data_IF_979509814340
#
_entry.id   IF_979509814340
#
_cell.length_a   1.000
_cell.length_b   1.000
_cell.length_c   1.000
_cell.angle_alpha   90.00
_cell.angle_beta   90.00
_cell.angle_gamma   90.00
#
_symmetry.space_group_name_H-M   'P 1'
#
loop_
_entity.id
_entity.type
_entity.pdbx_description
1 polymer ?
#
# COMPACT_ATOMS: atom_id res chain seq x y z
N UNK A 1 3.62 3.73 22.91
CA UNK A 1 2.57 3.99 21.40
C UNK A 1 1.68 5.14 21.14
N UNK A 2 1.79 5.78 20.33
CA UNK A 2 1.32 7.15 19.91
C UNK A 2 -0.05 6.61 19.96
N UNK A 3 -1.38 7.59 20.21
CA UNK A 3 -2.93 7.76 19.48
C UNK A 3 -2.37 8.02 18.16
N UNK A 4 -3.15 7.13 17.55
CA UNK A 4 -3.55 7.16 16.01
C UNK A 4 -4.35 8.67 15.55
N UNK A 5 -5.26 9.04 16.92
CA UNK A 5 -6.11 10.42 16.84
C UNK A 5 -5.47 11.58 16.90
N UNK A 6 -4.21 11.64 16.89
CA UNK A 6 -3.32 12.84 16.86
C UNK A 6 -2.77 12.87 15.40
N UNK A 7 -2.75 11.83 14.76
CA UNK A 7 -2.21 12.31 13.19
C UNK A 7 -3.01 12.28 13.06
N UNK A 8 -4.57 11.71 12.49
CA UNK A 8 -5.68 11.61 11.65
C UNK A 8 -6.88 11.44 12.41
N UNK A 9 -7.82 12.24 13.14
CA UNK A 9 -9.63 11.75 13.99
C UNK A 9 -10.00 10.90 13.19
N UNK A 10 -10.68 9.94 13.99
CA UNK A 10 -11.97 8.98 13.84
C UNK A 10 -13.14 9.73 12.74
N UNK A 11 -13.16 11.49 12.79
CA UNK A 11 -14.06 11.64 11.87
C UNK A 11 -13.91 11.74 10.43
N UNK A 12 -12.61 11.47 10.60
CA UNK A 12 -11.82 11.42 9.01
C UNK A 12 -12.01 10.23 8.18
N UNK A 13 -12.46 9.21 9.03
CA UNK A 13 -11.97 7.79 8.17
C UNK A 13 -13.18 7.95 7.23
N UNK A 14 -12.79 7.26 5.76
CA UNK A 14 -13.17 7.38 4.09
C UNK A 14 -13.41 5.95 4.22
N UNK A 15 -14.44 5.34 3.37
CA UNK A 15 -14.25 3.99 3.38
C UNK A 15 -14.91 4.38 1.26
N UNK A 16 -14.00 3.17 0.78
CA UNK A 16 -14.65 2.89 -0.42
C UNK A 16 -15.76 2.52 -0.22
N UNK A 17 -16.90 2.50 -1.42
CA UNK A 17 -18.56 1.96 -1.61
C UNK A 17 -18.29 0.53 -0.95
N UNK A 18 -17.45 -0.51 -1.14
CA UNK A 18 -17.72 -2.01 -0.54
C UNK A 18 -17.14 -1.88 0.76
N UNK A 19 -17.23 -0.35 1.99
CA UNK A 19 -16.68 -0.89 3.07
C UNK A 19 -15.54 -0.54 3.59
N UNK A 20 -14.44 -0.92 2.61
CA UNK A 20 -13.12 -1.05 3.35
C UNK A 20 -12.28 0.19 3.45
N UNK A 21 -11.48 -0.01 4.18
CA UNK A 21 -10.83 0.88 4.94
C UNK A 21 -9.39 1.82 4.19
N UNK A 22 -9.49 1.21 2.97
CA UNK A 22 -8.06 1.24 2.32
C UNK A 22 -7.79 2.55 2.43
N UNK A 23 -8.60 3.62 1.79
CA UNK A 23 -8.71 4.66 1.68
C UNK A 23 -8.34 5.71 2.94
N UNK A 24 -8.63 5.60 4.12
CA UNK A 24 -8.50 6.19 5.63
C UNK A 24 -7.06 5.16 5.32
N UNK A 25 -6.37 4.20 5.39
CA UNK A 25 -5.14 3.64 5.58
C UNK A 25 -4.31 4.78 4.56
N UNK A 26 -4.78 5.26 3.08
CA UNK A 26 -4.00 5.90 2.36
C UNK A 26 -3.72 7.36 3.27
N UNK A 27 -4.55 7.90 3.63
CA UNK A 27 -4.95 9.06 4.42
C UNK A 27 -3.90 9.35 5.65
N UNK A 28 -3.72 8.47 6.22
CA UNK A 28 -3.16 7.97 7.39
C UNK A 28 -1.62 8.04 7.14
N UNK A 29 -1.23 7.01 6.20
CA UNK A 29 0.31 7.38 5.93
C UNK A 29 0.76 8.67 5.38
N UNK A 30 0.43 8.99 4.80
CA UNK A 30 0.10 10.32 3.95
C UNK A 30 0.49 11.19 5.09
N UNK A 31 -0.53 11.66 6.11
CA UNK A 31 -0.13 12.31 7.35
C UNK A 31 1.08 11.91 8.03
N UNK A 32 0.98 10.94 8.27
CA UNK A 32 2.40 10.36 8.62
C UNK A 32 3.89 10.62 8.52
N UNK A 33 3.57 10.78 6.94
CA UNK A 33 4.78 11.35 6.19
C UNK A 33 4.99 12.36 6.04
N UNK A 34 3.70 13.18 6.09
CA UNK A 34 3.60 14.65 6.37
C UNK A 34 3.97 15.34 7.35
N UNK A 35 4.05 14.85 8.92
CA UNK A 35 4.57 14.88 10.01
C UNK A 35 5.81 14.53 10.31
N UNK A 36 6.42 14.08 9.07
CA UNK A 36 8.04 13.06 9.76
C UNK A 36 7.97 12.08 10.81
N UNK A 37 6.74 11.26 10.71
CA UNK A 37 6.74 10.28 11.97
C UNK A 37 7.45 8.71 11.57
N UNK A 38 8.13 8.88 10.94
CA UNK A 38 8.89 7.32 9.92
C UNK A 38 7.94 6.83 8.94
N UNK A 39 8.12 5.66 9.24
CA UNK A 39 8.03 4.16 8.42
C UNK A 39 6.66 3.87 8.31
N UNK A 40 6.02 4.62 7.17
CA UNK A 40 4.86 3.39 7.60
C UNK A 40 5.18 1.72 7.04
N UNK A 41 4.54 0.82 7.48
CA UNK A 41 4.64 -0.49 7.09
C UNK A 41 2.79 -1.49 7.27
N UNK A 42 2.77 -1.62 6.07
CA UNK A 42 1.69 -2.50 6.35
C UNK A 42 1.40 -3.76 6.73
N UNK A 43 0.62 -4.18 8.05
CA UNK A 43 0.40 -5.54 8.90
C UNK A 43 0.71 -6.68 8.40
N UNK A 44 0.35 -6.60 7.41
CA UNK A 44 0.99 -8.28 6.33
C UNK A 44 1.88 -8.11 5.73
N UNK A 45 3.07 -7.36 6.33
CA UNK A 45 4.39 -7.43 5.56
C UNK A 45 5.29 -8.55 6.73
N UNK A 46 5.80 -9.33 6.21
CA UNK A 46 6.67 -10.54 6.82
C UNK A 46 8.00 -9.99 6.35
N UNK A 47 9.21 -9.37 8.10
CA UNK A 47 9.94 -9.22 7.88
C UNK A 47 10.91 -9.92 7.54
N UNK A 48 11.89 -10.89 6.90
CA UNK A 48 13.23 -11.73 7.20
C UNK A 48 14.22 -10.56 7.24
N UNK A 49 14.38 -9.44 7.29
CA UNK A 49 15.26 -8.09 7.47
C UNK A 49 15.03 -7.22 8.08
N UNK A 50 16.03 -6.15 9.12
CA UNK A 50 15.44 -5.24 9.91
C UNK A 50 15.48 -4.14 8.37
N UNK A 51 14.64 -3.24 8.31
CA UNK A 51 14.55 -2.18 7.81
C UNK A 51 15.70 -1.23 7.71
N UNK A 52 16.01 -0.42 6.46
CA UNK A 52 16.85 0.36 6.53
C UNK A 52 15.96 1.97 7.14
N UNK A 53 16.51 1.70 8.85
CA UNK A 53 16.00 3.28 9.08
C UNK A 53 16.63 4.66 9.04
N UNK A 54 17.44 4.65 8.35
CA UNK A 54 18.17 6.09 7.65
C UNK A 54 17.90 6.20 6.48
N UNK A 55 17.51 5.46 5.36
CA UNK A 55 17.47 5.68 4.41
C UNK A 55 16.06 7.20 4.24
N UNK A 56 16.45 8.29 3.60
CA UNK A 56 14.96 9.10 3.39
C UNK A 56 14.18 8.70 2.78
N UNK A 57 14.37 7.70 1.75
CA UNK A 57 13.00 7.82 1.08
C UNK A 57 12.98 5.85 0.96
N UNK A 58 11.26 5.16 1.45
CA UNK A 58 11.37 3.75 1.62
C UNK A 58 10.45 3.42 0.27
N UNK A 59 10.21 3.21 -0.78
CA UNK A 59 9.07 2.83 -2.02
C UNK A 59 9.78 2.30 -2.52
N UNK A 60 8.76 1.05 -2.77
CA UNK A 60 8.81 -0.40 -3.41
C UNK A 60 8.16 -0.72 -4.68
N UNK A 61 9.02 -0.83 -5.67
CA UNK A 61 8.27 -0.76 -6.95
C UNK A 61 7.49 -2.71 -6.99
N UNK A 62 6.37 -2.47 -6.93
CA UNK A 62 5.62 -4.09 -7.12
C UNK A 62 5.98 -5.04 -8.53
N UNK A 63 5.50 -4.20 -9.48
CA UNK A 63 5.81 -4.35 -11.12
C UNK A 63 6.56 -3.26 -11.72
N UNK A 64 7.06 -3.30 -12.58
CA UNK A 64 8.14 -2.43 -13.35
C UNK A 64 6.95 -1.22 -13.61
N UNK A 65 7.43 -0.38 -13.17
CA UNK A 65 6.87 0.83 -13.12
C UNK A 65 5.60 1.62 -12.42
N UNK A 66 5.23 0.17 -11.03
CA UNK A 66 3.89 -0.27 -10.66
C UNK A 66 4.84 0.43 -9.03
N UNK A 67 4.40 1.27 -8.20
CA UNK A 67 4.57 1.48 -7.19
C UNK A 67 3.88 1.25 -6.45
N UNK A 68 4.00 0.41 -5.10
CA UNK A 68 3.03 0.37 -3.93
C UNK A 68 2.99 1.02 -2.36
N UNK A 69 2.17 0.84 -1.86
CA UNK A 69 2.25 1.74 -0.48
C UNK A 69 2.28 1.00 0.27
N UNK A 70 2.52 -0.61 0.70
CA UNK A 70 2.71 -1.22 1.75
C UNK A 70 4.24 -0.86 2.71
N UNK A 71 5.44 -0.36 2.25
CA UNK A 71 6.33 0.39 2.55
C UNK A 71 6.39 1.95 2.56
N UNK A 72 6.46 2.37 2.87
CA UNK A 72 6.03 4.26 2.32
C UNK A 72 6.93 4.68 3.29
N UNK A 73 8.19 5.01 3.15
CA UNK A 73 9.13 6.88 3.71
C UNK A 73 8.79 7.70 2.62
N UNK A 74 8.78 8.90 3.11
CA UNK A 74 8.93 9.88 2.41
C UNK A 74 9.38 11.21 3.13
N UNK A 75 10.30 12.12 2.82
CA UNK A 75 10.75 13.07 3.56
C UNK A 75 9.28 14.47 3.51
N UNK A 76 9.20 14.99 4.71
CA UNK A 76 8.34 15.49 5.06
C UNK A 76 7.83 16.95 3.55
N UNK A 77 8.95 17.35 3.26
CA UNK A 77 9.30 18.18 2.14
C UNK A 77 9.17 17.48 0.46
N UNK A 78 9.09 16.30 0.99
CA UNK A 78 8.36 15.19 -0.83
C UNK A 78 7.88 15.84 -1.17
N UNK A 79 7.52 16.10 -2.68
CA UNK A 79 6.73 16.88 -3.56
C UNK A 79 5.45 16.18 -4.01
N UNK A 80 5.46 15.04 -3.61
CA UNK A 80 4.25 14.22 -3.93
C UNK A 80 3.57 14.15 -2.93
N UNK A 81 3.72 14.45 -1.80
CA UNK A 81 2.41 14.25 -0.22
C UNK A 81 1.05 15.74 -0.84
N UNK A 82 1.70 16.39 -1.05
CA UNK A 82 0.97 17.74 -1.38
C UNK A 82 -0.25 17.51 -2.09
N UNK A 83 0.13 16.50 -3.48
CA UNK A 83 -0.56 15.97 -4.15
C UNK A 83 -1.55 14.40 -3.65
N UNK A 84 -0.82 14.15 -3.19
CA UNK A 84 -1.35 12.83 -2.60
C UNK A 84 -2.60 13.64 -1.20
N UNK A 85 -2.08 13.94 -0.30
CA UNK A 85 -3.24 14.37 0.54
C UNK A 85 -4.84 15.49 0.07
N UNK A 86 -3.99 16.35 -1.21
CA UNK A 86 -5.50 16.79 -1.72
C UNK A 86 -6.20 16.46 -2.47
N UNK A 87 -5.72 14.57 -2.50
CA UNK A 87 -6.92 13.70 -3.31
C UNK A 87 -8.15 13.85 -2.44
N UNK A 88 -8.14 14.02 -0.90
CA UNK A 88 -9.00 13.69 0.17
C UNK A 88 -9.85 14.47 0.95
N UNK A 89 -9.45 15.99 -0.19
CA UNK A 89 -10.51 17.37 -0.22
C UNK A 89 -11.57 17.02 -1.35
N UNK A 90 -11.29 15.86 -2.49
CA UNK A 90 -12.03 15.42 -3.38
C UNK A 90 -12.08 16.97 -4.61
N UNK A 91 -11.51 18.15 -4.31
CA UNK A 91 -11.57 19.39 -5.15
C UNK A 91 -10.90 19.17 -6.32
N UNK A 92 -10.43 18.07 -7.03
CA UNK A 92 -9.85 17.91 -7.89
C UNK A 92 -9.89 16.55 -8.63
N UNK A 93 -9.93 16.33 -9.78
CA UNK A 93 -10.12 14.96 -10.46
C UNK A 93 -8.79 14.63 -10.84
N UNK A 94 -8.09 13.29 -10.36
CA UNK A 94 -7.36 12.76 -10.42
C UNK A 94 -7.21 12.58 -11.99
N UNK A 95 -5.59 12.40 -12.62
CA UNK A 95 -5.28 12.47 -14.04
C UNK A 95 -4.81 10.95 -14.47
N UNK A 96 -4.75 9.96 -13.68
CA UNK A 96 -4.70 8.97 -13.09
C UNK A 96 -5.11 7.59 -13.49
N UNK A 97 -6.54 7.93 -13.56
CA UNK A 97 -7.87 7.51 -13.51
C UNK A 97 -8.33 6.82 -14.40
N UNK A 98 -8.66 5.89 -14.89
CA UNK A 98 -9.53 5.44 -16.49
C UNK A 98 -10.34 6.83 -16.74
N UNK A 99 -10.70 6.80 -17.91
CA UNK A 99 -11.01 7.63 -18.43
C UNK A 99 -12.58 7.73 -18.32
N UNK A 100 -13.24 7.05 -17.96
CA UNK A 100 -14.75 7.13 -17.37
C UNK A 100 -15.28 7.41 -15.89
N UNK A 101 -14.10 6.37 -15.01
CA UNK A 101 -14.32 7.14 -13.88
C UNK A 101 -13.61 8.62 -13.95
N UNK A 102 -12.90 9.37 -14.71
CA UNK A 102 -12.51 10.32 -14.85
C UNK A 102 -13.70 11.32 -15.34
N UNK A 103 -14.58 11.18 -16.28
CA UNK A 103 -16.02 11.89 -16.43
C UNK A 103 -16.75 11.51 -16.02
N UNK A 104 -17.38 10.20 -15.02
CA UNK A 104 -18.35 10.29 -13.59
C UNK A 104 -17.47 11.27 -12.56
N UNK A 105 -16.06 11.26 -12.48
CA UNK A 105 -15.74 12.26 -11.40
C UNK A 105 -15.85 13.75 -11.96
N UNK A 106 -15.78 14.52 -12.39
CA UNK A 106 -15.76 15.54 -13.57
C UNK A 106 -17.46 15.82 -13.35
N UNK A 107 -17.84 15.35 -13.44
CA UNK A 107 -19.74 15.00 -13.34
C UNK A 107 -20.39 15.45 -12.12
N UNK A 108 -19.58 14.69 -11.04
CA UNK A 108 -20.32 14.48 -9.78
C UNK A 108 -19.54 15.67 -9.34
N UNK A 109 -18.08 16.26 -9.45
CA UNK A 109 -17.53 17.59 -9.06
C UNK A 109 -18.43 18.59 -9.24
N UNK A 110 -19.24 18.92 -10.63
CA UNK A 110 -19.75 19.70 -10.99
C UNK A 110 -20.97 19.98 -10.51
N UNK A 111 -21.74 18.69 -10.39
CA UNK A 111 -23.16 19.05 -9.49
C UNK A 111 -22.96 19.01 -8.24
N UNK A 112 -21.82 18.65 -6.91
CA UNK A 112 -21.84 18.67 -6.04
C UNK A 112 -20.44 19.07 -4.95
N UNK A 113 -20.07 19.77 -6.34
CA UNK A 113 -18.72 20.26 -5.57
C UNK A 113 -17.72 19.19 -5.19
N UNK A 114 -17.65 17.91 -5.78
CA UNK A 114 -17.54 16.74 -4.97
C UNK A 114 -16.53 15.56 -5.79
N UNK A 115 -15.47 15.60 -6.38
CA UNK A 115 -15.57 14.59 -7.22
C UNK A 115 -15.49 12.95 -7.02
N UNK A 116 -15.87 12.62 -5.52
CA UNK A 116 -16.42 11.11 -4.91
C UNK A 116 -15.18 10.12 -4.97
N UNK A 117 -13.97 10.16 -4.03
CA UNK A 117 -13.25 9.82 -3.32
C UNK A 117 -13.89 8.26 -3.78
N UNK A 118 -14.03 7.92 -2.66
CA UNK A 118 -15.17 7.13 -2.38
C UNK A 118 -15.35 5.82 -3.29
N UNK A 119 -15.75 6.71 -4.71
CA UNK A 119 -16.85 6.07 -5.67
C UNK A 119 -15.50 5.48 -7.50
N UNK A 120 -14.08 6.06 -6.71
CA UNK A 120 -13.29 5.96 -7.54
C UNK A 120 -12.82 4.69 -7.38
N UNK A 121 -12.14 4.11 -8.83
CA UNK A 121 -11.57 2.36 -8.71
C UNK A 121 -10.27 2.47 -7.46
N UNK A 122 -10.60 1.11 -7.04
CA UNK A 122 -9.61 1.13 -5.76
C UNK A 122 -8.19 1.27 -6.46
N UNK A 123 -7.30 1.26 -5.38
CA UNK A 123 -5.83 2.13 -5.58
C UNK A 123 -5.77 3.66 -6.07
N UNK A 124 -7.25 4.34 -6.44
CA UNK A 124 -6.78 5.74 -6.50
C UNK A 124 -5.90 6.31 -6.53
N UNK A 125 -6.26 6.39 -5.22
CA UNK A 125 -5.32 7.08 -4.04
C UNK A 125 -4.19 6.32 -2.97
N UNK A 126 -4.15 5.22 -3.50
CA UNK A 126 -2.89 4.10 -3.55
C UNK A 126 -2.24 4.71 -4.45
N UNK A 127 -1.61 2.92 -4.89
CA UNK A 127 -0.57 2.78 -6.01
C UNK A 127 -0.72 3.48 -7.02
N UNK A 128 -2.12 3.80 -7.52
CA UNK A 128 -2.27 4.38 -8.93
C UNK A 128 -1.26 6.07 -8.29
N UNK A 129 -2.43 6.57 -7.27
CA UNK A 129 -1.45 7.67 -7.18
C UNK A 129 -0.01 7.51 -7.11
N UNK A 130 0.37 7.19 -6.33
CA UNK A 130 1.96 7.12 -6.26
C UNK A 130 2.88 7.02 -6.93
N UNK A 131 2.35 5.75 -8.26
CA UNK A 131 2.66 5.76 -9.29
C UNK A 131 3.06 6.45 -10.30
N UNK A 132 2.02 7.35 -10.57
CA UNK A 132 1.81 8.70 -11.16
C UNK A 132 2.79 9.87 -10.62
N UNK A 133 2.82 9.91 -9.56
CA UNK A 133 3.21 11.22 -8.96
C UNK A 133 5.14 10.86 -8.76
N UNK A 134 5.09 9.92 -8.47
CA UNK A 134 6.35 9.49 -8.50
C UNK A 134 7.11 9.28 -9.71
N UNK A 135 6.51 9.17 -10.88
CA UNK A 135 7.06 9.63 -12.13
C UNK A 135 6.82 10.60 -12.36
N UNK A 136 5.98 11.78 -12.20
CA UNK A 136 5.53 12.87 -12.34
C UNK A 136 7.04 13.61 -11.59
N UNK A 137 7.31 14.16 -10.47
CA UNK A 137 8.56 14.03 -9.77
C UNK A 137 9.95 13.68 -9.91
N UNK A 138 10.32 12.62 -10.81
CA UNK A 138 11.54 11.69 -11.05
C UNK A 138 11.48 11.31 -9.88
N UNK A 139 10.94 10.54 -9.03
CA UNK A 139 11.51 9.95 -8.04
C UNK A 139 11.66 8.34 -7.82
N UNK A 140 11.17 8.29 -9.44
CA UNK A 140 11.49 6.50 -9.69
C UNK A 140 12.85 5.52 -9.20
N UNK A 141 14.19 6.76 -9.39
CA UNK A 141 15.32 6.13 -9.31
C UNK A 141 15.79 5.59 -7.95
N UNK A 142 14.69 6.21 -6.70
CA UNK A 142 14.89 6.12 -5.26
C UNK A 142 13.41 4.75 -4.94
N UNK A 143 12.76 4.38 -5.66
CA UNK A 143 12.10 3.15 -5.54
C UNK A 143 13.41 1.91 -5.21
N UNK A 144 12.81 1.12 -4.36
CA UNK A 144 13.59 -0.50 -4.47
C UNK A 144 13.03 -1.00 -5.51
N UNK A 145 13.30 -1.99 -5.78
CA UNK A 145 13.19 -3.16 -7.01
C UNK A 145 12.37 -4.28 -6.28
N UNK A 146 11.40 -4.76 -6.87
CA UNK A 146 10.54 -5.76 -6.09
C UNK A 146 11.26 -7.15 -5.59
N UNK A 147 12.26 -7.63 -5.83
CA UNK A 147 13.30 -8.50 -5.30
C UNK A 147 13.32 -8.22 -3.88
N UNK A 148 13.29 -6.99 -3.31
CA UNK A 148 13.62 -6.36 -1.78
C UNK A 148 12.27 -6.54 -0.92
N UNK A 149 11.60 -6.07 -1.51
CA UNK A 149 10.47 -5.79 -0.82
C UNK A 149 8.99 -6.57 -1.21
N UNK A 150 9.11 -6.73 -2.35
CA UNK A 150 7.57 -7.27 -2.74
C UNK A 150 8.41 -8.61 -3.80
N UNK A 151 9.23 -9.73 -3.50
CA UNK A 151 9.53 -10.47 -4.84
C UNK A 151 8.69 -11.46 -5.13
N UNK A 152 7.84 -11.77 -3.84
CA UNK A 152 6.16 -12.41 -5.02
C UNK A 152 5.13 -11.65 -5.46
N UNK A 153 4.47 -11.92 -6.39
CA UNK A 153 3.40 -10.75 -6.97
C UNK A 153 2.21 -11.29 -6.68
N UNK A 154 1.17 -10.48 -6.42
CA UNK A 154 -0.18 -10.64 -5.56
C UNK A 154 -0.78 -11.97 -6.25
N UNK A 155 -0.90 -12.15 -7.99
CA UNK A 155 -1.66 -13.43 -8.16
C UNK A 155 -1.03 -14.85 -7.62
N UNK A 156 0.34 -14.62 -7.12
CA UNK A 156 0.97 -16.16 -6.46
C UNK A 156 0.60 -16.07 -5.34
N UNK A 157 -0.39 -15.35 -4.43
CA UNK A 157 0.04 -15.24 -2.61
C UNK A 157 -0.61 -16.22 -2.11
N UNK A 158 -1.18 -17.40 -2.77
CA UNK A 158 -1.69 -19.04 -2.83
C UNK A 158 -0.48 -19.87 -2.54
N UNK A 159 0.87 -19.26 -3.23
CA UNK A 159 2.04 -19.98 -2.89
C UNK A 159 2.06 -20.91 -1.15
N UNK A 160 1.69 -19.88 -0.34
CA UNK A 160 1.84 -19.71 1.13
C UNK A 160 0.90 -20.73 1.76
N UNK A 161 0.40 -22.18 0.78
CA UNK A 161 -0.33 -22.81 1.12
C UNK A 161 0.23 -24.57 0.60
N UNK A 162 1.25 -24.33 -0.56
CA UNK A 162 1.88 -25.25 -0.92
C UNK A 162 2.95 -25.70 -0.33
N UNK A 163 3.29 -27.09 0.34
CA UNK A 163 4.20 -27.64 0.79
C UNK A 163 5.21 -27.92 -0.08
N UNK A 164 5.27 -27.92 -1.50
CA UNK A 164 6.63 -28.05 -2.29
C UNK A 164 6.85 -26.55 -2.53
N UNK A 165 6.64 -25.47 -2.01
CA UNK A 165 7.02 -23.88 -2.25
C UNK A 165 7.62 -23.92 -1.32
N UNK A 166 8.92 -23.77 -1.15
CA UNK A 166 9.76 -23.56 -0.03
C UNK A 166 9.58 -21.51 -0.22
N UNK A 167 10.14 -21.09 1.43
CA UNK A 167 10.41 -19.60 1.25
C UNK A 167 11.67 -19.27 0.52
N UNK A 168 12.31 -19.68 0.60
CA UNK A 168 13.59 -19.82 0.02
C UNK A 168 13.77 -20.10 -1.61
N UNK A 169 12.48 -20.46 -2.14
CA UNK A 169 12.33 -20.70 -3.71
C UNK A 169 11.65 -19.17 -4.48
N UNK A 170 11.25 -18.45 -3.02
CA UNK A 170 10.58 -17.27 -3.64
C UNK A 170 11.19 -15.55 -3.16
N UNK A 171 12.17 -15.75 -2.08
CA UNK A 171 12.91 -14.86 -1.80
C UNK A 171 15.07 -14.89 -2.01
N UNK A 172 15.59 -13.77 -1.93
CA UNK A 172 17.07 -14.02 -2.36
C UNK A 172 17.56 -12.88 -1.18
N UNK A 173 18.96 -13.42 -1.31
CA UNK A 173 19.71 -13.04 -0.16
C UNK A 173 19.82 -11.43 -0.21
N UNK A 174 18.82 -10.57 -0.61
CA UNK A 174 18.60 -8.97 -0.80
C UNK A 174 17.23 -8.99 -0.30
N UNK A 175 16.43 -9.75 -0.45
CA UNK A 175 14.65 -9.45 0.34
C UNK A 175 14.97 -9.33 1.81
N UNK A 176 14.32 -8.33 2.32
CA UNK A 176 13.90 -7.07 3.10
C UNK A 176 12.74 -8.02 4.16
N UNK A 177 11.35 -7.91 2.74
CA UNK A 177 10.24 -7.90 3.50
C UNK A 177 9.64 -9.05 2.28
N UNK A 178 8.57 -9.46 2.41
CA UNK A 178 7.17 -10.73 1.61
C UNK A 178 6.29 -9.70 2.21
N UNK A 179 5.22 -9.60 1.01
CA UNK A 179 4.04 -9.00 1.45
C UNK A 179 3.23 -10.24 1.26
N UNK A 180 2.36 -10.67 2.05
CA UNK A 180 1.64 -11.89 2.47
C UNK A 180 0.04 -11.43 1.64
N UNK A 181 -0.60 -10.59 1.15
CA UNK A 181 -1.32 -9.63 0.71
C UNK A 181 -2.57 -10.36 1.46
N UNK A 182 -3.08 -10.03 2.61
CA UNK A 182 -3.99 -10.62 3.30
C UNK A 182 -5.30 -10.64 3.24
N UNK A 183 -6.01 -9.64 2.37
CA UNK A 183 -6.90 -9.62 1.47
C UNK A 183 -7.29 -10.89 0.31
N UNK A 184 -6.08 -11.52 0.04
CA UNK A 184 -5.99 -12.32 -1.18
C UNK A 184 -6.13 -13.86 -0.29
N UNK A 185 -5.39 -13.87 0.38
CA UNK A 185 -5.76 -15.18 1.48
C UNK A 185 -6.75 -15.43 2.60
N UNK A 186 -7.33 -14.24 2.94
CA UNK A 186 -8.87 -14.68 3.52
C UNK A 186 -9.66 -15.61 3.82
N UNK A 187 -9.37 -16.41 2.81
CA UNK A 187 -10.45 -17.14 2.42
C UNK A 187 -9.90 -18.46 3.12
N UNK A 188 -8.70 -18.30 3.63
CA UNK A 188 -7.95 -20.12 3.82
C UNK A 188 -7.18 -19.83 4.90
N UNK A 189 -6.28 -18.23 5.14
CA UNK A 189 -5.45 -18.12 6.08
C UNK A 189 -5.67 -18.81 7.41
N UNK A 190 -7.12 -18.66 8.08
CA UNK A 190 -7.10 -19.44 9.24
C UNK A 190 -7.49 -20.86 9.68
N UNK A 191 -7.67 -21.33 8.46
CA UNK A 191 -7.54 -22.77 8.18
C UNK A 191 -6.61 -23.52 9.16
N UNK A 192 -6.47 -24.88 9.15
CA UNK A 192 -5.26 -25.67 9.46
C UNK A 192 -4.66 -26.04 8.30
N UNK A 193 -2.91 -24.78 8.55
CA UNK A 193 -2.15 -25.37 7.10
C UNK A 193 -1.54 -26.96 6.96
N UNK A 194 -1.50 -26.64 5.86
CA UNK A 194 -0.74 -28.11 4.81
C UNK A 194 0.48 -28.06 5.44
N UNK A 195 1.00 -29.09 6.35
CA UNK A 195 2.17 -29.69 7.25
C UNK A 195 3.22 -29.02 5.75
N UNK A 196 4.00 -28.61 6.64
CA UNK A 196 5.28 -28.20 5.70
C UNK A 196 5.34 -27.03 4.92
N UNK A 197 3.99 -26.43 4.61
CA UNK A 197 3.69 -25.27 3.90
C UNK A 197 4.28 -24.10 4.91
N UNK A 198 4.64 -22.92 3.96
CA UNK A 198 4.84 -21.78 4.61
C UNK A 198 3.92 -20.75 5.43
N UNK A 199 2.30 -21.17 5.39
CA UNK A 199 1.08 -20.58 5.92
C UNK A 199 1.49 -21.58 7.24
N UNK A 200 1.84 -23.30 7.36
CA UNK A 200 1.99 -23.55 8.67
C UNK A 200 2.79 -23.13 9.84
N UNK A 201 3.82 -22.74 8.65
CA UNK A 201 5.15 -21.46 9.65
C UNK A 201 4.41 -20.27 10.40
N UNK A 202 3.98 -19.46 9.50
CA UNK A 202 3.32 -18.50 9.98
C UNK A 202 2.34 -18.58 11.32
N UNK A 203 0.98 -19.59 11.02
CA UNK A 203 0.68 -19.90 12.02
C UNK A 203 1.80 -20.72 13.54
N UNK A 204 2.28 -20.84 13.42
CA UNK A 204 3.39 -21.51 14.58
C UNK A 204 4.26 -20.54 15.72
N UNK A 205 4.35 -19.24 14.19
CA UNK A 205 4.80 -17.82 14.68
C UNK A 205 3.79 -17.20 15.43
N UNK A 206 2.44 -17.66 15.38
CA UNK A 206 1.75 -16.18 15.73
C UNK A 206 0.79 -15.73 15.02
N UNK A 207 1.62 -15.47 13.87
CA UNK A 207 0.79 -14.37 12.41
C UNK A 207 -0.47 -14.94 12.11
N UNK A 208 -1.57 -14.14 11.73
CA UNK A 208 -2.84 -14.67 11.59
C UNK A 208 -3.03 -14.83 9.98
#
# INVERSE_FOLDING_TARGET
>A
MRDAAEIVPASRIIRHKGGSVALFANLFRYELQRQGLGTWLDLDLYLLKPLDMEAPYLLGEEEPGRYTNGVLRLPPDCPMLPALLALFEERTVPAWIPWRARLAAHWRLWRTGRAGLSQMPWGSAGPAALTHLAILHGLSDRALPPEILYPVHWRDARWIVDPECLLEDRVSGRTIALHLYNELIKGFKDRPAPPGSFLARLQSEGAP
#
